data_IF_536325438198
#
_entry.id   IF_536325438198
#
_cell.length_a   1.000
_cell.length_b   1.000
_cell.length_c   1.000
_cell.angle_alpha   90.00
_cell.angle_beta   90.00
_cell.angle_gamma   90.00
#
_symmetry.space_group_name_H-M   'P 1'
#
loop_
_entity.id
_entity.type
_entity.pdbx_description
1 polymer ?
#
# COMPACT_ATOMS: atom_id res chain seq x y z
N UNK A 1 10.18 -7.69 -20.59
CA UNK A 1 10.90 -8.08 -19.83
C UNK A 1 12.08 -8.35 -19.18
N UNK A 2 12.60 -9.54 -19.88
CA UNK A 2 13.86 -10.69 -20.36
C UNK A 2 14.65 -9.68 -21.28
N UNK A 3 13.79 -9.26 -22.37
CA UNK A 3 15.14 -8.69 -23.68
C UNK A 3 15.07 -7.36 -22.92
N UNK A 4 15.09 -7.03 -22.39
CA UNK A 4 15.07 -5.49 -21.25
C UNK A 4 16.29 -5.80 -20.29
N UNK A 5 16.38 -6.36 -20.06
CA UNK A 5 17.27 -7.17 -19.07
C UNK A 5 17.05 -6.84 -17.29
N UNK A 6 15.05 -6.81 -17.78
CA UNK A 6 14.15 -6.48 -16.41
C UNK A 6 14.66 -7.63 -15.19
N UNK A 7 15.25 -8.94 -15.40
CA UNK A 7 15.39 -9.70 -14.75
C UNK A 7 17.00 -10.07 -13.80
N UNK A 8 17.40 -9.36 -14.51
CA UNK A 8 19.02 -8.70 -13.34
C UNK A 8 18.76 -7.71 -12.91
N UNK A 9 17.42 -7.13 -12.22
CA UNK A 9 17.91 -6.19 -11.56
C UNK A 9 17.90 -6.77 -10.19
N UNK A 10 17.96 -6.11 -8.72
CA UNK A 10 18.05 -6.59 -7.70
C UNK A 10 16.58 -6.68 -7.17
N UNK A 11 15.74 -6.27 -6.88
CA UNK A 11 14.53 -6.48 -6.92
C UNK A 11 13.16 -5.54 -7.87
N UNK A 12 11.90 -5.78 -7.64
CA UNK A 12 10.30 -5.24 -7.96
C UNK A 12 10.00 -4.19 -7.03
N UNK A 13 10.26 -3.15 -7.52
CA UNK A 13 9.04 -2.00 -6.73
C UNK A 13 7.62 -1.98 -7.24
N UNK A 14 7.15 -2.27 -6.64
CA UNK A 14 5.34 -2.31 -6.14
C UNK A 14 5.03 -0.87 -5.57
N UNK A 15 4.05 -0.63 -6.36
CA UNK A 15 3.20 0.90 -6.51
C UNK A 15 2.16 0.24 -5.98
N UNK A 16 1.74 1.05 -4.40
CA UNK A 16 -0.05 0.97 -3.77
C UNK A 16 -0.61 2.02 -4.85
N UNK A 17 -0.02 3.32 -3.65
CA UNK A 17 -0.32 4.98 -3.93
C UNK A 17 0.52 5.46 -3.59
N UNK A 18 0.55 7.04 -4.22
CA UNK A 18 1.09 8.18 -3.47
C UNK A 18 0.36 9.20 -2.68
N UNK A 19 -0.55 8.83 -2.91
CA UNK A 19 -1.91 9.60 -1.72
C UNK A 19 -2.83 8.79 -1.38
N UNK A 20 -3.38 9.11 0.16
CA UNK A 20 -4.57 8.65 0.82
C UNK A 20 -5.27 8.90 -0.13
N UNK A 21 -6.57 7.50 -0.27
CA UNK A 21 -7.70 7.42 -1.10
C UNK A 21 -8.65 8.67 -0.89
N UNK A 22 -8.69 9.06 0.58
CA UNK A 22 -9.59 9.99 0.87
C UNK A 22 -9.43 11.46 0.38
N UNK A 23 -7.92 11.44 -0.07
CA UNK A 23 -7.83 13.15 -0.53
C UNK A 23 -8.41 13.09 -1.96
N UNK A 24 -8.11 11.25 -3.14
CA UNK A 24 -8.58 11.54 -4.02
C UNK A 24 -10.24 11.49 -4.44
N UNK A 25 -11.11 11.36 -2.96
CA UNK A 25 -12.67 11.50 -3.02
C UNK A 25 -13.29 12.67 -2.21
N UNK A 26 -12.69 13.45 -1.92
CA UNK A 26 -12.87 14.97 -1.21
C UNK A 26 -13.80 15.37 -2.48
N UNK A 27 -14.76 16.53 -2.84
CA UNK A 27 -15.33 17.42 -3.95
C UNK A 27 -14.55 17.98 -3.96
N UNK A 28 -13.49 19.13 -3.63
CA UNK A 28 -12.95 19.88 -3.63
C UNK A 28 -11.36 19.39 -3.25
N UNK A 29 -10.47 18.69 -4.11
CA UNK A 29 -9.34 18.39 -3.60
C UNK A 29 -8.31 19.15 -3.54
N UNK A 30 -6.90 18.99 -2.81
CA UNK A 30 -5.58 20.04 -2.97
C UNK A 30 -5.34 19.41 -4.25
N UNK A 31 -4.51 20.29 -4.97
CA UNK A 31 -3.82 20.02 -6.31
C UNK A 31 -3.25 18.68 -6.67
N UNK A 32 -2.58 18.24 -5.31
CA UNK A 32 -2.12 17.28 -5.46
C UNK A 32 -2.56 16.01 -5.78
N UNK A 33 -3.86 15.81 -5.62
CA UNK A 33 -4.88 15.10 -5.16
C UNK A 33 -5.96 15.42 -6.67
N UNK A 34 -5.68 16.25 -7.04
CA UNK A 34 -7.38 16.38 -7.88
C UNK A 34 -7.00 16.14 -9.48
N UNK A 35 -7.68 15.81 -10.47
CA UNK A 35 -7.86 15.17 -11.73
C UNK A 35 -7.96 13.87 -11.73
N UNK A 36 -7.81 13.34 -10.87
CA UNK A 36 -8.01 11.58 -10.72
C UNK A 36 -9.37 11.17 -10.57
N UNK A 37 -9.63 9.79 -11.37
CA UNK A 37 -10.80 9.45 -10.99
C UNK A 37 -10.79 7.80 -10.79
N UNK A 38 -11.84 7.63 -10.23
CA UNK A 38 -11.72 5.83 -10.12
C UNK A 38 -12.46 5.87 -8.57
N UNK A 39 -12.18 4.24 -8.07
CA UNK A 39 -11.88 3.92 -6.50
C UNK A 39 -11.08 3.72 -6.09
N UNK A 40 -10.49 4.47 -4.91
CA UNK A 40 -8.88 4.50 -4.67
C UNK A 40 -8.74 3.38 -3.44
N UNK A 41 -10.25 3.70 -2.61
CA UNK A 41 -10.18 2.79 -1.84
C UNK A 41 -9.75 1.33 -1.85
N UNK A 42 -9.23 1.00 -0.71
CA UNK A 42 -9.61 -0.94 -1.38
C UNK A 42 -10.00 -1.92 -0.63
N UNK A 43 -10.70 -2.82 -1.19
CA UNK A 43 -12.40 -3.78 -0.64
C UNK A 43 -11.43 -4.59 0.48
N UNK A 44 -10.91 -4.68 1.90
CA UNK A 44 -10.46 -5.43 2.60
C UNK A 44 -10.96 -6.40 2.49
N UNK A 45 -12.01 -6.86 2.41
CA UNK A 45 -12.49 -8.09 2.25
C UNK A 45 -12.25 -9.25 1.13
N UNK A 46 -11.11 -8.23 0.08
CA UNK A 46 -10.80 -9.19 -1.32
C UNK A 46 -12.01 -9.57 -1.93
N UNK A 47 -13.48 -9.06 -2.10
CA UNK A 47 -14.86 -9.41 -2.80
C UNK A 47 -14.64 -8.52 -4.17
N UNK A 48 -14.72 -7.10 -3.66
CA UNK A 48 -15.23 -6.40 -4.98
C UNK A 48 -13.44 -5.50 -5.43
N UNK A 49 -13.39 -4.95 -6.00
CA UNK A 49 -12.37 -4.56 -7.23
C UNK A 49 -12.51 -2.95 -7.01
N UNK A 50 -11.31 -2.43 -6.69
CA UNK A 50 -9.79 -2.41 -6.36
C UNK A 50 -9.78 -3.49 -5.01
N UNK A 51 -8.87 -4.57 -4.93
CA UNK A 51 -8.64 -4.96 -3.31
C UNK A 51 -7.21 -5.51 -3.32
N UNK A 52 -6.67 -6.01 -2.29
CA UNK A 52 -5.18 -5.98 -2.01
C UNK A 52 -4.73 -7.70 -2.58
N UNK A 53 -5.88 -8.62 -2.53
CA UNK A 53 -5.66 -9.76 -3.39
C UNK A 53 -5.40 -9.52 -4.93
N UNK A 54 -5.53 -9.00 -5.30
CA UNK A 54 -6.05 -8.62 -6.74
C UNK A 54 -4.64 -7.93 -7.09
N UNK A 55 -4.40 -6.83 -6.01
CA UNK A 55 -2.67 -6.33 -6.09
C UNK A 55 -1.53 -7.34 -6.03
N UNK A 56 -1.58 -7.96 -5.11
CA UNK A 56 -0.70 -9.02 -5.03
C UNK A 56 -0.70 -10.30 -5.94
N UNK A 57 -1.56 -10.25 -6.65
CA UNK A 57 -1.97 -11.31 -8.17
C UNK A 57 -1.00 -10.88 -9.02
N UNK A 58 -1.65 -9.33 -9.51
CA UNK A 58 -0.61 -8.56 -10.45
C UNK A 58 0.85 -8.65 -10.03
N UNK A 59 1.02 -8.17 -9.31
CA UNK A 59 2.99 -8.43 -8.66
C UNK A 59 3.37 -9.73 -8.55
N UNK A 60 2.75 -10.63 -8.16
CA UNK A 60 3.56 -11.86 -8.48
C UNK A 60 3.40 -12.94 -9.77
N UNK A 61 2.32 -11.64 -10.79
CA UNK A 61 2.80 -12.44 -12.25
C UNK A 61 3.24 -11.41 -13.08
N UNK A 62 3.83 -10.28 -12.43
CA UNK A 62 4.82 -9.69 -13.13
C UNK A 62 6.08 -10.39 -12.61
N UNK A 63 6.30 -11.01 -10.76
CA UNK A 63 7.23 -11.39 -10.59
C UNK A 63 7.71 -12.93 -11.61
N UNK A 64 6.91 -13.60 -11.56
CA UNK A 64 6.64 -14.83 -12.17
C UNK A 64 7.32 -14.73 -13.79
N UNK A 65 6.74 -13.94 -14.30
CA UNK A 65 7.05 -12.96 -15.96
C UNK A 65 9.00 -12.60 -16.33
N UNK A 66 9.70 -12.68 -14.75
CA UNK A 66 11.08 -12.23 -14.35
C UNK A 66 11.66 -13.33 -13.69
N UNK A 67 10.90 -14.64 -14.22
CA UNK A 67 11.55 -16.13 -13.50
C UNK A 67 11.58 -15.76 -11.93
N UNK A 68 10.89 -15.43 -10.85
CA UNK A 68 10.66 -16.03 -10.05
C UNK A 68 12.40 -15.66 -8.70
N UNK A 69 13.08 -14.41 -9.20
CA UNK A 69 14.16 -14.59 -8.51
C UNK A 69 14.30 -13.19 -7.57
N UNK A 70 13.22 -12.24 -7.69
CA UNK A 70 13.58 -11.10 -7.43
C UNK A 70 12.58 -10.45 -6.52
N UNK A 71 12.92 -10.15 -4.87
CA UNK A 71 12.19 -10.25 -3.84
C UNK A 71 11.25 -8.75 -4.15
N UNK A 72 10.53 -8.54 -3.16
CA UNK A 72 9.37 -7.13 -3.76
C UNK A 72 9.45 -5.94 -2.57
N UNK A 73 9.95 -4.69 -2.91
CA UNK A 73 9.68 -3.47 -2.09
C UNK A 73 8.39 -2.87 -2.79
N UNK A 74 7.09 -2.78 -1.47
CA UNK A 74 5.90 -2.14 -2.15
C UNK A 74 6.56 -0.30 -1.51
N UNK A 75 6.11 0.43 -2.24
CA UNK A 75 6.67 1.96 -2.80
C UNK A 75 5.88 2.54 -3.80
N UNK A 76 5.55 3.81 -3.50
CA UNK A 76 4.98 4.13 -1.96
C UNK A 76 3.53 3.60 -1.45
N UNK A 77 3.33 3.72 -0.31
CA UNK A 77 2.29 3.20 0.23
C UNK A 77 1.88 4.54 1.29
N UNK A 78 0.46 4.50 0.99
CA UNK A 78 -0.09 6.15 1.78
C UNK A 78 -0.46 5.46 3.66
N UNK A 79 -0.53 6.42 4.06
CA UNK A 79 -0.68 6.46 5.40
C UNK A 79 -2.17 6.66 5.94
N UNK A 80 -3.16 7.01 5.37
CA UNK A 80 -4.46 7.26 5.57
C UNK A 80 -4.58 6.01 6.67
N UNK A 81 -6.15 6.17 7.21
CA UNK A 81 -6.69 5.75 8.20
C UNK A 81 -7.89 4.91 7.77
N UNK A 82 -8.71 3.84 8.23
CA UNK A 82 -9.80 3.20 7.36
C UNK A 82 -11.25 3.98 8.00
N UNK A 83 -11.66 4.38 7.16
CA UNK A 83 -13.34 4.61 7.04
C UNK A 83 -14.02 4.37 6.44
N UNK A 84 -15.50 4.25 6.78
CA UNK A 84 -16.32 4.04 5.99
C UNK A 84 -16.96 4.93 5.02
N UNK A 85 -16.60 6.23 5.70
CA UNK A 85 -16.93 7.73 4.92
C UNK A 85 -15.97 8.32 3.89
N UNK A 86 -16.45 8.14 2.73
CA UNK A 86 -15.89 8.59 1.73
C UNK A 86 -14.52 10.21 1.62
N UNK A 87 -13.54 10.01 1.98
CA UNK A 87 -12.40 11.40 1.98
C UNK A 87 -12.03 11.41 3.15
N UNK A 88 -12.28 12.58 3.97
CA UNK A 88 -11.73 13.10 5.00
C UNK A 88 -10.89 14.71 4.67
N UNK A 89 -10.34 15.37 5.46
CA UNK A 89 -9.64 16.38 5.90
C UNK A 89 -8.03 16.58 5.67
N UNK A 90 -7.64 17.58 5.50
CA UNK A 90 -6.04 17.65 5.22
C UNK A 90 -5.30 17.12 6.55
N UNK A 91 -4.50 16.06 6.42
CA UNK A 91 -3.76 15.30 7.29
C UNK A 91 -4.43 14.06 7.62
N UNK A 92 -5.81 14.37 7.59
CA UNK A 92 -6.76 13.06 8.06
C UNK A 92 -7.78 12.32 7.25
N UNK A 93 -7.27 12.25 5.51
CA UNK A 93 -7.25 11.31 4.87
C UNK A 93 -8.16 9.62 5.14
N UNK A 94 -8.96 9.56 4.71
CA UNK A 94 -9.31 7.65 5.05
C UNK A 94 -7.89 7.19 3.78
N UNK A 95 -7.57 5.70 4.39
CA UNK A 95 -7.12 4.63 3.55
C UNK A 95 -6.86 3.88 4.05
N UNK A 96 -6.54 2.38 3.86
CA UNK A 96 -6.57 1.33 4.94
C UNK A 96 -5.50 0.34 4.52
N UNK A 97 -4.66 1.18 3.34
CA UNK A 97 -3.11 -0.08 3.47
C UNK A 97 -2.19 0.00 4.55
N UNK A 98 -1.98 1.12 5.01
CA UNK A 98 -1.40 0.52 6.29
C UNK A 98 -1.90 -0.14 7.44
N UNK A 99 -3.41 -0.54 7.71
CA UNK A 99 -3.73 -1.16 8.53
C UNK A 99 -3.94 -2.80 7.78
N UNK A 100 -4.32 -2.54 6.45
CA UNK A 100 -4.60 -3.99 6.05
C UNK A 100 -2.96 -4.58 6.05
N UNK A 101 -2.45 -3.93 5.45
CA UNK A 101 -0.40 -4.60 5.09
C UNK A 101 -0.13 -5.08 6.55
N UNK A 102 -0.30 -4.46 7.92
CA UNK A 102 0.51 -5.09 8.69
C UNK A 102 -0.46 -5.63 9.34
N UNK A 103 -1.75 -5.78 9.93
CA UNK A 103 -2.49 -7.03 9.85
C UNK A 103 -2.58 -8.31 8.98
N UNK A 104 -1.91 -8.16 7.70
CA UNK A 104 -2.12 -9.21 7.20
C UNK A 104 -0.79 -9.62 6.49
N UNK A 105 0.76 -9.05 7.29
CA UNK A 105 1.89 -9.72 6.63
C UNK A 105 2.39 -10.62 6.55
N UNK A 106 1.79 -11.25 6.88
CA UNK A 106 2.07 -12.90 5.98
C UNK A 106 1.96 -13.26 5.05
N UNK A 107 0.52 -12.81 4.24
CA UNK A 107 -0.06 -12.68 2.74
C UNK A 107 1.27 -11.64 1.98
N UNK A 108 1.92 -10.88 2.37
CA UNK A 108 3.02 -10.53 1.65
C UNK A 108 4.44 -11.34 1.27
N UNK A 109 4.58 -11.42 3.01
CA UNK A 109 5.91 -12.53 3.36
C UNK A 109 5.92 -13.48 2.31
N UNK A 110 4.51 -14.40 2.18
CA UNK A 110 4.25 -15.28 0.96
C UNK A 110 4.52 -15.27 -0.77
N UNK A 111 4.54 -13.47 -0.79
CA UNK A 111 4.70 -13.26 -2.10
C UNK A 111 6.09 -12.92 -2.24
N UNK A 112 7.14 -12.97 -1.17
CA UNK A 112 8.58 -12.67 -1.24
C UNK A 112 8.82 -11.03 -1.33
N UNK A 113 7.90 -10.17 -0.37
CA UNK A 113 7.80 -9.19 -0.45
C UNK A 113 9.22 -8.47 1.03
N UNK A 114 10.04 -8.17 0.79
CA UNK A 114 10.73 -8.26 1.98
C UNK A 114 10.90 -6.77 2.37
N UNK A 115 10.01 -5.80 2.09
CA UNK A 115 9.76 -4.26 2.65
C UNK A 115 8.56 -3.96 2.35
N UNK A 116 8.02 -3.05 3.03
CA UNK A 116 7.03 -2.01 2.63
C UNK A 116 7.13 -0.94 3.45
N UNK A 117 7.18 0.49 2.28
CA UNK A 117 7.12 1.77 2.69
C UNK A 117 6.05 2.28 2.94
N UNK A 118 6.19 2.67 3.99
CA UNK A 118 5.21 4.03 4.39
C UNK A 118 5.09 5.01 4.38
N UNK A 119 4.62 5.90 3.83
CA UNK A 119 4.65 7.61 3.99
C UNK A 119 3.50 8.52 3.60
N UNK A 120 3.66 9.44 3.89
CA UNK A 120 2.56 10.69 3.47
C UNK A 120 2.66 11.00 2.21
N UNK A 121 3.93 10.85 1.57
CA UNK A 121 3.89 10.71 -0.15
C UNK A 121 3.35 12.13 -0.58
N UNK A 122 3.04 13.09 0.08
CA UNK A 122 2.16 14.49 -0.59
C UNK A 122 2.47 15.63 0.78
N UNK A 123 1.90 16.86 0.51
CA UNK A 123 2.00 17.51 1.74
C UNK A 123 0.62 17.93 2.37
N UNK A 124 -0.57 17.04 1.72
CA UNK A 124 -1.67 17.14 2.33
C UNK A 124 -2.06 15.37 3.16
N UNK A 125 -1.65 14.83 2.97
CA UNK A 125 -1.82 13.43 3.39
C UNK A 125 -1.73 12.70 5.05
N UNK A 126 -2.35 12.03 4.93
CA UNK A 126 -1.91 11.43 6.90
C UNK A 126 -0.53 11.49 6.56
N UNK A 127 -0.27 11.49 7.89
CA UNK A 127 1.07 11.32 8.25
C UNK A 127 1.28 10.34 9.56
N UNK A 128 2.58 9.84 10.01
CA UNK A 128 2.75 9.08 11.15
C UNK A 128 2.43 10.07 12.63
N UNK A 129 2.07 11.65 12.43
CA UNK A 129 2.06 12.30 13.57
C UNK A 129 0.32 12.52 13.23
N UNK A 130 -0.62 12.42 12.93
CA UNK A 130 -2.15 12.41 12.46
C UNK A 130 -2.56 11.30 12.21
N UNK A 131 -1.59 9.94 11.52
CA UNK A 131 -2.94 9.12 11.49
C UNK A 131 -3.36 8.00 12.88
N UNK A 132 -3.38 9.26 13.93
CA UNK A 132 -4.35 8.68 15.39
C UNK A 132 -3.07 7.60 16.16
N UNK A 133 -1.65 7.47 15.57
CA UNK A 133 -1.48 6.41 16.35
C UNK A 133 -1.49 4.98 15.98
N UNK A 134 -2.11 5.06 14.86
CA UNK A 134 -2.60 3.42 13.95
C UNK A 134 -0.98 2.41 13.77
N UNK A 135 0.02 3.33 13.04
CA UNK A 135 1.11 2.99 12.11
C UNK A 135 1.85 2.48 13.48
N UNK A 136 1.91 3.37 14.57
CA UNK A 136 2.55 3.26 16.14
C UNK A 136 2.19 1.99 16.57
N UNK A 137 1.08 1.78 16.69
CA UNK A 137 0.36 0.35 17.59
C UNK A 137 0.76 -0.48 16.07
N UNK A 138 0.60 -0.65 15.35
CA UNK A 138 -0.29 -1.92 14.43
C UNK A 138 1.71 -2.22 14.21
N UNK A 139 2.91 -1.48 13.96
CA UNK A 139 4.06 -1.72 13.83
C UNK A 139 4.38 -2.03 15.00
N UNK A 140 4.02 -1.78 16.40
CA UNK A 140 4.29 -2.28 17.54
C UNK A 140 3.41 -4.30 17.53
N UNK A 141 2.99 -4.42 17.15
CA UNK A 141 2.10 -5.77 16.97
C UNK A 141 3.05 -6.28 16.11
N UNK A 142 3.26 -6.10 14.92
CA UNK A 142 4.22 -6.74 14.25
C UNK A 142 5.78 -6.92 14.85
N UNK A 143 6.33 -5.73 15.56
CA UNK A 143 7.44 -6.31 15.73
C UNK A 143 7.22 -7.75 17.25
N UNK A 144 6.00 -7.72 17.98
CA UNK A 144 6.10 -8.22 19.07
C UNK A 144 5.82 -9.60 18.60
N UNK A 145 5.18 -9.72 17.47
CA UNK A 145 5.20 -11.06 16.89
C UNK A 145 6.10 -11.63 15.93
N UNK A 146 7.58 -11.01 16.06
CA UNK A 146 8.49 -11.83 15.10
C UNK A 146 8.40 -11.23 13.78
N UNK A 147 7.70 -10.56 13.30
CA UNK A 147 7.54 -9.59 11.67
C UNK A 147 6.96 -11.20 11.18
N UNK A 148 6.85 -10.75 9.70
CA UNK A 148 6.75 -11.89 8.34
C UNK A 148 8.20 -12.62 8.14
N UNK A 149 7.98 -13.98 7.72
CA UNK A 149 8.40 -14.91 7.32
C UNK A 149 8.75 -14.83 5.67
N UNK A 150 9.55 -15.08 4.97
CA UNK A 150 9.74 -14.83 3.63
C UNK A 150 9.63 -16.58 3.27
N UNK A 151 9.16 -16.49 2.18
CA UNK A 151 8.86 -18.30 2.10
C UNK A 151 9.55 -17.95 0.56
#
# INVERSE_FOLDING_TARGET
>A
MKAVGAHQADFIVAQTSDRDAGCLEVASPPAECAGRTGTFYWDANNIATPNFHQSQSAISDYRTALSNGLPILWWQTPMGVPSATPGGTNQHYRDNRVDYMLRNTQEYGDIHTFAIVFSAGGSFQTTINTDGGQFARLLSQYLTQGGAALR
#
